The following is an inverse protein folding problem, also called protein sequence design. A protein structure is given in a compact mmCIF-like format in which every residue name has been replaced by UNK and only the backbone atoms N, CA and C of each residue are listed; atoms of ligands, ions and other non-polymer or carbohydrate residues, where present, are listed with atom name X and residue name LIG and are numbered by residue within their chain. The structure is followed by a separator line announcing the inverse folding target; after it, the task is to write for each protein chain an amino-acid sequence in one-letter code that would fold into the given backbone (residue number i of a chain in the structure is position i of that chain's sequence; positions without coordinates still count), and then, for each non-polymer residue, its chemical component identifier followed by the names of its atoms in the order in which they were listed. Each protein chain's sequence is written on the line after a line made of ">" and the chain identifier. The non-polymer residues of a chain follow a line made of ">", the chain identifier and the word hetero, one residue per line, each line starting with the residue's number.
data_IF_302622122706
#
_entry.id   IF_302622122706
#
_cell.length_a   1.000
_cell.length_b   1.000
_cell.length_c   1.000
_cell.angle_alpha   90.00
_cell.angle_beta   90.00
_cell.angle_gamma   90.00
#
_symmetry.space_group_name_H-M   'P 1'
#
loop_
_entity.id
_entity.type
_entity.pdbx_description
1 polymer ?
#
# COMPACT_ATOMS: atom_id res chain seq x y z
N UNK A 1 20.39 -3.42 -15.60
CA UNK A 1 19.84 -3.69 -13.83
C UNK A 1 19.84 -5.12 -14.07
N UNK A 2 20.24 -5.12 -12.68
CA UNK A 2 20.17 -7.15 -12.55
C UNK A 2 18.93 -7.37 -12.31
N UNK A 3 18.43 -8.85 -12.32
CA UNK A 3 17.09 -9.15 -11.70
C UNK A 3 17.33 -10.47 -10.99
N UNK A 4 15.98 -10.71 -10.14
CA UNK A 4 15.85 -11.86 -9.52
C UNK A 4 16.67 -13.36 -9.96
N UNK A 5 17.00 -12.60 -10.93
CA UNK A 5 17.74 -14.81 -11.69
C UNK A 5 18.92 -14.48 -11.65
N UNK A 6 19.45 -13.20 -12.16
CA UNK A 6 21.02 -12.57 -11.73
C UNK A 6 21.64 -13.13 -10.71
N UNK A 7 20.66 -12.62 -9.67
CA UNK A 7 20.68 -12.82 -8.10
C UNK A 7 20.91 -13.83 -7.26
N UNK A 8 19.99 -15.00 -8.05
CA UNK A 8 20.17 -16.56 -7.59
C UNK A 8 21.47 -17.40 -8.45
N UNK A 9 21.26 -16.83 -10.05
CA UNK A 9 23.15 -17.03 -10.41
C UNK A 9 24.24 -17.19 -9.66
N UNK A 10 24.67 -15.50 -9.09
CA UNK A 10 25.53 -15.80 -8.53
C UNK A 10 25.51 -16.22 -7.02
N UNK A 11 24.39 -15.81 -6.47
CA UNK A 11 24.34 -16.77 -4.96
C UNK A 11 24.57 -18.37 -5.00
N UNK A 12 24.80 -18.80 -6.22
CA UNK A 12 24.53 -20.61 -6.17
C UNK A 12 23.27 -20.73 -6.05
N UNK A 13 21.92 -20.42 -5.56
CA UNK A 13 20.62 -20.93 -5.31
C UNK A 13 19.85 -20.47 -6.16
N UNK A 14 18.27 -21.13 -6.15
CA UNK A 14 17.56 -20.78 -6.98
C UNK A 14 16.77 -19.73 -6.88
N UNK A 15 16.11 -19.72 -7.78
CA UNK A 15 14.93 -18.16 -7.59
C UNK A 15 14.18 -18.45 -6.70
N UNK A 16 13.53 -19.78 -6.64
CA UNK A 16 12.50 -19.48 -5.20
C UNK A 16 13.40 -18.88 -4.01
N UNK A 17 14.33 -19.60 -3.86
CA UNK A 17 15.08 -19.23 -2.43
C UNK A 17 15.29 -17.64 -2.29
N UNK A 18 15.93 -17.17 -3.50
CA UNK A 18 16.14 -15.68 -3.33
C UNK A 18 14.87 -14.93 -2.83
N UNK A 19 13.78 -15.28 -4.08
CA UNK A 19 12.52 -14.75 -3.66
C UNK A 19 11.88 -14.83 -2.27
N UNK A 20 11.74 -16.50 -1.73
CA UNK A 20 11.64 -16.68 -0.24
C UNK A 20 12.44 -15.65 0.52
N UNK A 21 13.85 -15.50 0.48
CA UNK A 21 14.45 -14.61 1.33
C UNK A 21 14.29 -13.35 1.26
N UNK A 22 13.79 -12.77 -0.01
CA UNK A 22 13.02 -11.35 -0.30
C UNK A 22 11.90 -11.13 0.82
N UNK A 23 11.00 -11.98 0.56
CA UNK A 23 9.55 -11.91 1.66
C UNK A 23 9.53 -12.62 3.03
N UNK A 24 10.88 -12.56 3.43
CA UNK A 24 11.24 -12.70 5.00
C UNK A 24 10.76 -14.43 5.55
N UNK A 25 10.74 -15.21 3.88
CA UNK A 25 11.00 -17.05 4.65
C UNK A 25 12.23 -17.20 5.34
N UNK A 26 11.84 -18.10 5.14
CA UNK A 26 12.87 -18.97 6.30
C UNK A 26 14.01 -19.47 5.05
N UNK A 27 15.30 -19.43 5.37
CA UNK A 27 16.46 -19.92 4.27
C UNK A 27 17.51 -20.21 5.33
N UNK A 28 18.26 -20.83 5.08
CA UNK A 28 19.11 -21.65 5.92
C UNK A 28 20.61 -20.14 6.81
N UNK A 29 21.09 -19.71 7.74
CA UNK A 29 21.96 -18.74 7.84
C UNK A 29 23.20 -18.30 6.83
N UNK A 30 23.87 -19.72 6.27
CA UNK A 30 24.42 -19.39 5.42
C UNK A 30 24.00 -18.90 3.85
N UNK A 31 22.95 -19.42 3.29
CA UNK A 31 22.04 -18.79 2.60
C UNK A 31 21.62 -17.35 2.33
N UNK A 32 21.31 -16.56 4.01
CA UNK A 32 20.77 -15.66 4.22
C UNK A 32 22.16 -14.94 3.53
N UNK A 33 23.48 -14.96 4.19
CA UNK A 33 24.28 -14.14 4.30
C UNK A 33 24.91 -13.86 2.99
N UNK A 34 24.97 -15.18 2.39
CA UNK A 34 25.44 -15.31 1.11
C UNK A 34 24.57 -14.45 0.20
N UNK A 35 23.02 -14.47 0.30
CA UNK A 35 22.22 -13.38 -0.70
C UNK A 35 22.86 -11.97 -0.43
N UNK A 36 22.62 -11.69 0.96
CA UNK A 36 22.44 -10.07 1.24
C UNK A 36 23.97 -9.75 0.55
N UNK A 37 25.31 -10.45 0.77
CA UNK A 37 26.79 -10.13 0.17
C UNK A 37 26.11 -9.98 -0.85
N UNK A 38 25.51 -10.22 -1.80
CA UNK A 38 25.27 -10.78 -3.32
C UNK A 38 24.30 -9.20 -3.33
N UNK A 39 23.31 -9.03 -2.49
CA UNK A 39 22.67 -7.74 -3.15
C UNK A 39 23.33 -6.41 -2.82
N UNK A 40 23.65 -6.81 -2.07
CA UNK A 40 24.89 -5.07 -1.46
C UNK A 40 25.73 -5.13 -2.70
N UNK A 41 26.26 -5.96 -3.40
CA UNK A 41 27.38 -5.86 -3.77
C UNK A 41 27.24 -5.28 -5.45
N UNK A 42 26.00 -5.59 -5.50
CA UNK A 42 25.32 -5.31 -7.24
C UNK A 42 24.27 -4.41 -6.43
N UNK A 43 24.15 -3.65 -6.25
CA UNK A 43 22.89 -2.14 -5.39
C UNK A 43 21.59 -2.79 -6.28
N UNK A 44 21.48 -4.67 -5.81
CA UNK A 44 19.68 -4.87 -6.14
C UNK A 44 18.95 -4.42 -5.31
N UNK A 45 17.79 -3.70 -6.03
CA UNK A 45 16.65 -3.37 -4.98
C UNK A 45 15.56 -4.11 -6.11
N UNK A 46 14.87 -4.95 -4.94
CA UNK A 46 13.86 -6.08 -5.43
C UNK A 46 12.44 -4.64 -6.49
N UNK A 47 12.44 -5.46 -7.14
CA UNK A 47 10.83 -4.50 -7.38
C UNK A 47 9.76 -4.89 -6.84
N UNK A 48 9.28 -4.13 -6.27
CA UNK A 48 8.29 -4.27 -4.91
C UNK A 48 7.38 -4.66 -6.11
N UNK A 49 6.48 -4.19 -7.15
CA UNK A 49 5.69 -4.47 -8.11
C UNK A 49 5.76 -5.93 -8.56
N UNK A 50 6.45 -6.73 -8.69
CA UNK A 50 6.78 -8.18 -8.63
C UNK A 50 6.50 -8.97 -7.68
N UNK A 51 6.90 -8.39 -6.50
CA UNK A 51 6.66 -9.28 -5.22
C UNK A 51 5.15 -9.24 -4.66
N UNK A 52 4.72 -7.75 -5.11
CA UNK A 52 3.11 -7.47 -4.79
C UNK A 52 2.55 -8.62 -5.36
N UNK A 53 2.88 -8.80 -7.00
CA UNK A 53 1.88 -9.36 -8.16
C UNK A 53 1.56 -10.92 -7.28
N UNK A 54 2.93 -11.67 -6.60
CA UNK A 54 2.81 -12.84 -5.81
C UNK A 54 1.94 -12.66 -4.69
N UNK A 55 2.32 -11.50 -3.76
CA UNK A 55 2.10 -11.58 -2.53
C UNK A 55 0.10 -11.11 -2.37
N UNK A 56 -0.31 -11.30 -3.64
CA UNK A 56 -1.62 -10.27 -3.50
C UNK A 56 -1.89 -9.03 -2.91
N UNK A 57 -0.70 -8.34 -2.50
CA UNK A 57 -1.08 -7.69 -1.66
C UNK A 57 0.28 -6.45 -2.11
N UNK A 58 -0.39 -4.93 -2.05
CA UNK A 58 0.99 -3.90 -2.35
C UNK A 58 1.66 -3.41 -1.25
N UNK A 59 0.98 -3.65 -0.16
CA UNK A 59 2.06 -2.58 1.07
C UNK A 59 1.25 -1.21 0.64
N UNK A 60 0.41 -0.95 0.04
CA UNK A 60 0.19 0.87 -0.10
C UNK A 60 -1.46 0.83 0.73
N UNK A 61 -1.01 1.84 1.30
CA UNK A 61 -2.72 1.94 2.15
C UNK A 61 -2.84 3.95 1.12
N UNK A 62 -3.90 3.92 0.69
CA UNK A 62 -4.51 5.34 0.20
C UNK A 62 -5.58 6.19 1.28
N UNK A 63 -5.28 7.52 1.31
CA UNK A 63 -5.46 8.46 2.12
C UNK A 63 -6.55 9.43 1.18
N UNK A 64 -7.52 10.12 1.49
CA UNK A 64 -8.09 11.13 1.06
C UNK A 64 -8.48 11.89 1.39
N UNK A 65 -8.10 13.34 1.59
CA UNK A 65 -8.02 14.34 2.58
C UNK A 65 -8.56 15.43 1.52
N UNK A 66 -9.45 15.98 2.47
CA UNK A 66 -10.24 17.11 1.82
C UNK A 66 -9.30 18.85 1.76
N UNK A 67 -8.40 18.68 2.90
CA UNK A 67 -7.98 19.84 3.32
C UNK A 67 -6.75 19.40 4.43
N UNK A 68 -5.73 20.57 3.96
CA UNK A 68 -3.89 20.35 3.81
C UNK A 68 -4.46 21.25 5.71
N UNK A 69 -4.25 22.08 6.01
CA UNK A 69 -5.11 23.58 6.85
C UNK A 69 -6.18 23.02 7.95
N UNK A 70 -6.11 22.04 8.80
CA UNK A 70 -6.89 21.39 10.05
C UNK A 70 -5.86 20.75 10.45
N UNK A 71 -6.34 20.73 11.83
CA UNK A 71 -5.62 20.09 13.26
C UNK A 71 -5.95 18.30 12.90
N UNK A 72 -6.90 18.50 13.05
CA UNK A 72 -7.76 17.21 12.82
C UNK A 72 -7.37 16.11 11.90
N UNK A 73 -7.06 16.67 10.72
CA UNK A 73 -6.56 16.15 9.37
C UNK A 73 -5.08 15.62 9.68
N UNK A 74 -3.94 16.80 10.24
CA UNK A 74 -3.00 16.76 10.12
C UNK A 74 -2.66 15.37 11.35
N UNK A 75 -3.57 15.49 12.84
CA UNK A 75 -3.30 14.14 13.62
C UNK A 75 -3.39 12.94 13.04
N UNK A 76 -4.69 13.22 12.18
CA UNK A 76 -4.65 11.90 11.43
C UNK A 76 -4.12 11.13 10.52
N UNK A 77 -3.20 11.86 9.67
CA UNK A 77 -2.33 11.38 8.61
C UNK A 77 -1.22 11.32 10.00
N UNK A 78 -0.60 11.85 11.00
CA UNK A 78 0.61 11.57 11.97
C UNK A 78 0.45 10.03 12.34
N UNK A 79 -1.35 9.77 12.86
CA UNK A 79 -1.40 8.57 13.42
C UNK A 79 -1.96 7.60 12.59
N UNK A 80 -1.89 7.63 10.95
CA UNK A 80 -1.85 6.66 9.42
C UNK A 80 -0.53 6.60 9.14
N UNK A 81 0.40 7.11 9.13
CA UNK A 81 2.00 7.35 8.71
C UNK A 81 2.85 6.80 9.68
N UNK A 82 2.31 6.52 11.15
CA UNK A 82 2.89 5.97 12.34
C UNK A 82 2.60 4.54 11.95
N UNK A 83 1.59 4.31 11.55
CA UNK A 83 0.91 2.77 11.91
C UNK A 83 1.32 1.90 10.62
N UNK A 84 1.11 2.92 9.86
CA UNK A 84 1.89 2.16 8.06
C UNK A 84 3.06 1.87 8.48
N UNK A 85 4.15 2.55 8.97
CA UNK A 85 5.51 2.23 9.25
C UNK A 85 5.90 1.34 10.27
N UNK A 86 4.74 1.31 10.82
CA UNK A 86 5.18 0.01 11.84
C UNK A 86 4.57 -1.58 11.11
N UNK A 87 4.28 -1.46 10.36
CA UNK A 87 3.10 -2.43 9.68
C UNK A 87 4.03 -2.79 8.11
N UNK A 88 5.10 -1.93 7.78
CA UNK A 88 5.48 -1.82 6.43
C UNK A 88 5.05 -1.29 5.02
N UNK A 89 3.95 -0.80 5.58
CA UNK A 89 3.17 -0.33 4.48
C UNK A 89 3.19 1.40 4.26
N UNK A 90 3.13 1.52 3.19
CA UNK A 90 3.33 3.08 2.27
C UNK A 90 1.77 3.80 2.06
N UNK A 91 2.07 5.30 2.38
CA UNK A 91 0.70 6.04 2.77
C UNK A 91 0.87 6.47 1.51
N UNK A 92 0.00 6.70 0.55
CA UNK A 92 -0.19 7.03 -0.89
C UNK A 92 -1.66 8.57 -0.31
N UNK A 93 -1.08 9.75 -0.10
CA UNK A 93 -2.11 10.72 0.31
C UNK A 93 -2.72 11.78 -0.96
N UNK A 94 -3.88 11.67 -1.13
CA UNK A 94 -4.42 12.30 -2.14
C UNK A 94 -5.59 13.07 -1.85
N UNK A 95 -4.90 14.43 -2.17
CA UNK A 95 -5.69 15.57 -1.78
C UNK A 95 -6.39 16.01 -3.04
N UNK A 96 -8.05 16.66 -1.96
CA UNK A 96 -9.25 16.21 -3.34
C UNK A 96 -9.39 17.74 -3.09
N UNK A 97 -9.07 18.93 -2.28
CA UNK A 97 -9.62 20.86 -2.20
C UNK A 97 -11.06 20.80 -2.23
N UNK A 98 -11.57 19.94 -1.04
CA UNK A 98 -12.95 20.13 -1.00
C UNK A 98 -13.98 19.38 -1.78
N UNK A 99 -13.47 19.00 -2.79
CA UNK A 99 -14.09 18.66 -4.04
C UNK A 99 -14.56 16.94 -4.27
N UNK A 100 -16.23 16.95 -4.32
CA UNK A 100 -16.64 15.68 -4.22
C UNK A 100 -16.03 15.04 -5.60
N UNK A 101 -16.33 15.70 -6.83
CA UNK A 101 -15.94 15.04 -7.98
C UNK A 101 -15.01 14.44 -7.68
N UNK A 102 -13.74 15.23 -6.85
CA UNK A 102 -12.29 14.98 -6.30
C UNK A 102 -12.04 13.88 -5.59
N UNK A 103 -12.69 13.52 -4.52
CA UNK A 103 -13.05 12.32 -3.81
C UNK A 103 -13.39 11.33 -4.40
N UNK A 104 -14.47 11.26 -5.52
CA UNK A 104 -15.19 9.95 -5.99
C UNK A 104 -13.98 10.00 -7.42
N UNK A 105 -13.44 10.30 -7.73
CA UNK A 105 -11.86 10.25 -8.77
C UNK A 105 -10.89 9.35 -8.37
N UNK A 106 -10.49 10.40 -6.75
CA UNK A 106 -9.01 9.56 -6.03
C UNK A 106 -9.99 7.98 -5.71
N UNK A 107 -11.75 7.91 -5.07
CA UNK A 107 -11.54 6.61 -4.95
C UNK A 107 -11.64 5.45 -5.66
N UNK A 108 -11.75 5.26 -6.52
CA UNK A 108 -11.42 5.51 -8.51
C UNK A 108 -10.07 4.74 -8.67
N UNK A 109 -9.11 6.03 -8.58
CA UNK A 109 -7.88 6.00 -8.83
C UNK A 109 -7.01 4.73 -8.02
N UNK A 110 -7.33 5.18 -6.81
CA UNK A 110 -6.62 4.35 -5.65
C UNK A 110 -7.37 2.91 -5.68
N UNK A 111 -8.33 2.40 -5.58
CA UNK A 111 -8.97 1.01 -6.65
C UNK A 111 -7.93 0.49 -7.83
N UNK A 112 -8.06 1.66 -8.61
CA UNK A 112 -7.20 0.63 -9.88
C UNK A 112 -6.09 0.40 -9.68
N UNK A 113 -5.26 1.51 -8.97
CA UNK A 113 -3.76 1.24 -8.45
C UNK A 113 -3.61 0.25 -7.27
N UNK A 114 -5.07 -0.59 -7.04
CA UNK A 114 -4.57 -1.86 -6.19
C UNK A 114 -3.98 -1.72 -4.95
N UNK A 115 -3.98 -0.28 -4.00
CA UNK A 115 -3.80 0.06 -2.79
C UNK A 115 -5.03 -1.23 -1.99
N UNK A 116 -4.21 -1.72 -0.73
CA UNK A 116 -5.05 -2.92 0.01
C UNK A 116 -5.76 -1.88 0.61
N UNK A 117 -6.27 -0.91 0.97
CA UNK A 117 -7.20 0.05 1.81
C UNK A 117 -7.17 1.00 1.50
N UNK A 118 -8.48 2.07 2.07
CA UNK A 118 -8.21 3.00 1.86
C UNK A 118 -8.99 4.00 2.77
N UNK A 119 -8.03 5.11 3.34
CA UNK A 119 -9.10 5.34 4.21
C UNK A 119 -9.46 7.20 4.04
N UNK A 120 -11.09 7.04 3.94
CA UNK A 120 -11.50 8.62 3.38
C UNK A 120 -11.62 9.95 4.44
N UNK A 121 -11.24 10.55 4.33
CA UNK A 121 -11.79 11.68 4.62
C UNK A 121 -12.69 12.64 4.16
N UNK A 122 -13.80 12.52 3.67
CA UNK A 122 -14.78 12.90 3.25
C UNK A 122 -15.41 14.48 3.43
N UNK A 123 -15.29 15.93 2.15
CA UNK A 123 -16.22 16.83 2.79
C UNK A 123 -17.45 16.82 3.37
N UNK A 124 -18.29 15.73 2.69
CA UNK A 124 -19.79 15.12 3.46
C UNK A 124 -19.90 13.67 2.31
N UNK A 125 -20.26 12.15 3.02
CA UNK A 125 -21.02 11.53 2.19
C UNK A 125 -22.02 11.33 1.68
N UNK A 126 -21.96 11.37 0.13
CA UNK A 126 -23.35 11.33 -0.85
C UNK A 126 -23.25 10.05 -1.03
N UNK A 127 -24.32 10.07 -1.64
CA UNK A 127 -24.68 8.66 -2.59
C UNK A 127 -24.01 8.11 -3.59
N UNK A 128 -23.30 9.51 -4.40
CA UNK A 128 -22.26 9.17 -5.46
C UNK A 128 -20.96 8.22 -4.55
N UNK A 129 -20.28 8.67 -3.45
CA UNK A 129 -19.22 8.52 -2.49
C UNK A 129 -19.85 6.40 -2.07
N UNK A 130 -21.01 6.77 -1.72
CA UNK A 130 -21.97 4.95 -1.81
C UNK A 130 -21.28 3.76 -2.95
N UNK A 131 -22.34 4.79 -3.98
CA UNK A 131 -22.01 3.85 -5.03
C UNK A 131 -20.81 3.30 -5.56
N UNK A 132 -19.86 4.35 -5.36
CA UNK A 132 -18.52 3.84 -5.68
C UNK A 132 -17.86 2.93 -4.42
N UNK A 133 -17.82 2.98 -3.29
CA UNK A 133 -17.59 2.06 -2.31
C UNK A 133 -18.13 0.98 -2.26
N UNK A 134 -19.15 0.82 -2.91
CA UNK A 134 -19.98 -0.60 -3.13
C UNK A 134 -19.73 -1.53 -4.48
N UNK A 135 -18.63 -0.86 -5.84
CA UNK A 135 -18.53 -1.48 -6.52
C UNK A 135 -16.47 -1.64 -6.66
N UNK A 136 -16.34 -1.22 -5.48
CA UNK A 136 -14.60 -1.38 -5.71
C UNK A 136 -14.70 -2.45 -4.38
N UNK A 137 -13.17 -3.29 -5.11
CA UNK A 137 -13.06 -4.45 -4.51
C UNK A 137 -12.16 -4.09 -2.95
N UNK A 138 -11.54 -3.08 -3.02
CA UNK A 138 -10.55 -2.23 -1.51
C UNK A 138 -11.76 -1.66 -0.59
N UNK A 139 -11.22 -2.16 0.62
CA UNK A 139 -11.58 -1.97 2.31
C UNK A 139 -11.41 -0.51 2.21
N UNK A 140 -12.94 0.63 2.16
CA UNK A 140 -12.73 1.58 2.49
C UNK A 140 -13.23 2.02 4.05
N UNK A 141 -12.15 2.86 4.81
CA UNK A 141 -12.50 3.29 5.97
C UNK A 141 -12.92 4.74 6.08
N UNK A 142 -13.76 5.16 6.52
CA UNK A 142 -14.66 6.55 6.59
C UNK A 142 -14.01 7.21 7.73
N UNK A 143 -13.89 8.39 8.36
CA UNK A 143 -13.15 9.34 9.19
C UNK A 143 -13.88 10.20 9.12
N UNK A 144 -14.56 10.59 10.71
CA UNK A 144 -15.35 12.09 10.82
C UNK A 144 -16.48 11.85 10.29
N UNK A 145 -17.50 10.65 9.57
CA UNK A 145 -18.64 10.94 9.26
C UNK A 145 -18.39 9.23 9.64
N UNK A 146 -20.36 9.35 9.41
CA UNK A 146 -21.13 8.03 9.40
C UNK A 146 -22.52 7.79 8.39
N UNK A 147 -22.23 7.05 8.13
CA UNK A 147 -23.52 6.96 6.95
C UNK A 147 -23.99 4.80 7.38
N UNK A 148 -25.20 4.70 7.42
CA UNK A 148 -25.40 3.66 8.27
C UNK A 148 -26.01 2.57 6.57
N UNK A 149 -25.74 2.49 5.94
CA UNK A 149 -25.44 1.52 4.47
C UNK A 149 -23.90 1.48 4.78
N UNK A 150 -22.74 1.93 4.99
CA UNK A 150 -21.96 1.64 5.35
C UNK A 150 -20.93 0.40 6.71
N UNK A 151 -22.10 0.66 7.36
CA UNK A 151 -21.65 -0.34 8.62
C UNK A 151 -22.55 -1.47 8.94
N UNK A 152 -23.26 -2.01 7.80
CA UNK A 152 -24.30 -3.03 7.84
C UNK A 152 -23.41 -4.26 6.84
N UNK A 153 -21.62 -4.25 7.11
CA UNK A 153 -21.12 -5.48 6.23
C UNK A 153 -20.38 -5.59 7.94
#
# INVERSE_FOLDING_TARGET
>A
MKNISDIAKLAGVSKSTVSRFLNNGSVSPATKEKITKIIEENNYQPNQFAQSLRARRTNLIGAIIPRMNSYAVDETIKGLVHQCNQHRYQLLLNYTGLEIDGEISALKTLSRSKVDGIVLMATHITEAHIEVIEKIDVPVIIVGQKHDRLYSR
#
